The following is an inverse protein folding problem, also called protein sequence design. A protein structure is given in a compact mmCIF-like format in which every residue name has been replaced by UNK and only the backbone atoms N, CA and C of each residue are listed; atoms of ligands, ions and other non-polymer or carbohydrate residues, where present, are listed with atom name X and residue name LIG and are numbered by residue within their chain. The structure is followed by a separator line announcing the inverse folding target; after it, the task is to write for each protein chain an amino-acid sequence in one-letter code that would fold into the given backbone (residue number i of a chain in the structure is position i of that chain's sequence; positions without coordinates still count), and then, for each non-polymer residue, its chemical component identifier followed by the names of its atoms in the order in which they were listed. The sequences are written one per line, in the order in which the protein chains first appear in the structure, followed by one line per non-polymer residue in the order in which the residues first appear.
data_IF_893769830628
#
_entry.id   IF_893769830628
#
_cell.length_a   1.000
_cell.length_b   1.000
_cell.length_c   1.000
_cell.angle_alpha   90.00
_cell.angle_beta   90.00
_cell.angle_gamma   90.00
#
_symmetry.space_group_name_H-M   'P 1'
#
loop_
_entity.id
_entity.type
_entity.pdbx_description
1 polymer ?
#
# COMPACT_ATOMS: atom_id res chain seq x y z
N UNK A 1 24.98 -11.24 -6.83
CA UNK A 1 24.41 -12.40 -6.72
C UNK A 1 22.55 -12.68 -7.41
N UNK A 2 22.97 -13.15 -8.59
CA UNK A 2 21.68 -13.56 -9.06
C UNK A 2 20.09 -13.83 -8.22
N UNK A 3 19.63 -12.92 -8.33
CA UNK A 3 18.40 -13.32 -7.47
C UNK A 3 17.37 -14.45 -8.15
N UNK A 4 17.35 -15.50 -7.65
CA UNK A 4 17.17 -16.95 -8.47
C UNK A 4 15.35 -16.90 -8.60
N UNK A 5 14.79 -16.16 -9.60
CA UNK A 5 13.41 -16.35 -9.95
C UNK A 5 12.84 -17.89 -9.15
N UNK A 6 12.44 -18.05 -8.45
CA UNK A 6 11.30 -18.97 -8.65
C UNK A 6 10.38 -19.09 -8.87
N UNK A 7 10.27 -19.51 -10.02
CA UNK A 7 8.77 -19.98 -10.95
C UNK A 7 7.74 -20.49 -10.37
N UNK A 8 7.15 -19.46 -9.55
CA UNK A 8 5.89 -19.64 -9.08
C UNK A 8 4.77 -20.92 -9.66
N UNK A 9 4.13 -21.56 -9.20
CA UNK A 9 2.78 -22.29 -10.57
C UNK A 9 1.87 -21.56 -10.77
N UNK A 10 1.59 -22.05 -12.20
CA UNK A 10 0.64 -21.29 -12.48
C UNK A 10 -0.52 -21.15 -11.88
N UNK A 11 -0.96 -22.54 -11.24
CA UNK A 11 -1.85 -22.55 -10.02
C UNK A 11 -1.65 -21.37 -8.77
N UNK A 12 -0.61 -21.00 -8.46
CA UNK A 12 -0.37 -20.27 -7.25
C UNK A 12 -0.02 -18.88 -7.55
N UNK A 13 -0.19 -19.03 -8.92
CA UNK A 13 -0.56 -17.08 -9.18
C UNK A 13 -1.66 -16.96 -9.21
N UNK A 14 -2.69 -17.96 -10.24
CA UNK A 14 -4.09 -17.75 -10.40
C UNK A 14 -4.72 -17.69 -9.08
N UNK A 15 -4.32 -18.19 -8.50
CA UNK A 15 -5.06 -18.84 -6.95
C UNK A 15 -4.76 -17.18 -6.57
N UNK A 16 -3.63 -16.55 -6.05
CA UNK A 16 -3.11 -15.36 -5.65
C UNK A 16 -3.89 -13.73 -6.42
N UNK A 17 -3.66 -14.18 -7.80
CA UNK A 17 -4.52 -13.17 -8.23
C UNK A 17 -5.79 -12.90 -7.76
N UNK A 18 -7.12 -14.37 -8.09
CA UNK A 18 -8.10 -13.90 -7.43
C UNK A 18 -8.26 -13.91 -5.96
N UNK A 19 -7.47 -14.11 -5.39
CA UNK A 19 -7.37 -13.47 -3.90
C UNK A 19 -7.16 -12.46 -3.29
N UNK A 20 -6.27 -11.99 -4.07
CA UNK A 20 -5.91 -10.40 -3.98
C UNK A 20 -7.24 -9.22 -4.73
N UNK A 21 -7.62 -9.70 -5.64
CA UNK A 21 -8.76 -9.25 -6.23
C UNK A 21 -9.95 -9.08 -5.11
N UNK A 22 -10.64 -10.35 -4.69
CA UNK A 22 -11.04 -10.52 -3.58
C UNK A 22 -11.23 -9.82 -2.50
N UNK A 23 -10.20 -10.20 -1.62
CA UNK A 23 -9.82 -9.54 -0.61
C UNK A 23 -9.64 -8.12 -0.94
N UNK A 24 -9.50 -7.36 -1.50
CA UNK A 24 -9.00 -6.36 -1.89
C UNK A 24 -10.44 -5.25 -2.22
N UNK A 25 -11.50 -5.80 -2.55
CA UNK A 25 -13.11 -5.44 -3.28
C UNK A 25 -13.76 -5.63 -2.03
N UNK A 26 -13.79 -6.91 -1.52
CA UNK A 26 -14.83 -7.40 -0.51
C UNK A 26 -13.98 -7.20 0.71
N UNK A 27 -13.12 -7.23 1.42
CA UNK A 27 -12.56 -7.46 2.22
C UNK A 27 -11.95 -9.22 2.53
N UNK A 28 -10.83 -8.99 3.68
CA UNK A 28 -10.04 -10.29 3.62
C UNK A 28 -10.92 -11.18 5.06
N UNK A 29 -11.65 -10.50 5.75
CA UNK A 29 -12.96 -11.56 6.50
C UNK A 29 -13.93 -12.07 5.66
N UNK A 30 -13.95 -11.55 4.89
CA UNK A 30 -15.44 -11.81 4.34
C UNK A 30 -15.76 -12.83 2.80
N UNK A 31 -14.26 -13.11 2.54
CA UNK A 31 -13.83 -13.97 1.44
C UNK A 31 -13.49 -15.19 2.03
N UNK A 32 -14.40 -16.29 1.80
CA UNK A 32 -13.94 -17.67 2.21
C UNK A 32 -13.28 -18.22 0.64
N UNK A 33 -12.07 -19.09 1.72
CA UNK A 33 -11.51 -20.01 0.59
C UNK A 33 -12.28 -21.35 -0.33
N UNK A 34 -13.45 -21.15 0.15
CA UNK A 34 -14.21 -22.34 -1.40
C UNK A 34 -14.56 -20.94 -2.39
N UNK A 35 -14.76 -19.97 -2.02
CA UNK A 35 -15.18 -18.81 -2.83
C UNK A 35 -13.86 -18.42 -3.79
N UNK A 36 -12.97 -18.32 -3.21
CA UNK A 36 -11.41 -18.58 -4.11
C UNK A 36 -11.56 -19.48 -5.08
N UNK A 37 -11.45 -20.99 -4.64
CA UNK A 37 -11.53 -21.96 -5.64
C UNK A 37 -12.38 -21.90 -6.77
N UNK A 38 -13.64 -21.62 -6.16
CA UNK A 38 -14.63 -21.71 -7.14
C UNK A 38 -14.41 -20.31 -8.25
N UNK A 39 -13.87 -19.50 -8.01
CA UNK A 39 -13.04 -18.25 -8.88
C UNK A 39 -12.32 -18.00 -9.48
N UNK A 40 -11.41 -19.34 -9.23
CA UNK A 40 -10.27 -19.39 -9.71
C UNK A 40 -9.97 -20.33 -10.59
N UNK A 41 -10.81 -21.47 -10.43
CA UNK A 41 -11.23 -22.69 -10.99
C UNK A 41 -10.02 -23.99 -10.78
N UNK A 42 -9.49 -23.65 -10.01
CA UNK A 42 -8.12 -23.95 -8.78
C UNK A 42 -8.46 -24.97 -8.10
N UNK A 43 -8.29 -26.52 -7.71
CA UNK A 43 -9.04 -27.27 -6.77
C UNK A 43 -8.67 -26.91 -5.19
N UNK A 44 -9.23 -27.07 -4.45
CA UNK A 44 -9.14 -27.09 -3.19
C UNK A 44 -7.68 -27.36 -2.20
N UNK A 45 -7.81 -28.93 -2.72
CA UNK A 45 -5.66 -29.86 -2.60
C UNK A 45 -4.78 -28.95 -3.72
N UNK A 46 -5.02 -28.06 -4.21
CA UNK A 46 -4.02 -27.49 -4.75
C UNK A 46 -3.94 -26.27 -4.33
N UNK A 47 -4.84 -25.70 -3.51
CA UNK A 47 -4.75 -24.37 -3.13
C UNK A 47 -3.96 -24.74 -1.50
N UNK A 48 -4.41 -25.86 -1.18
CA UNK A 48 -3.73 -26.12 -0.01
C UNK A 48 -2.12 -26.41 0.00
N UNK A 49 -1.87 -27.06 -0.58
CA UNK A 49 -0.74 -27.44 -0.98
C UNK A 49 0.53 -26.41 -1.20
N UNK A 50 -0.26 -25.11 -1.71
CA UNK A 50 0.32 -23.91 -1.90
C UNK A 50 0.57 -22.66 -0.99
N UNK A 51 -0.90 -22.91 -0.50
CA UNK A 51 -1.31 -22.46 0.88
C UNK A 51 -1.64 -22.79 1.75
N UNK A 52 -1.17 -23.38 2.84
CA UNK A 52 -1.29 -24.00 3.86
C UNK A 52 -2.57 -23.91 4.65
N UNK A 53 -2.65 -22.22 5.13
CA UNK A 53 -3.89 -21.58 5.51
C UNK A 53 -4.18 -20.82 4.75
N UNK A 54 -5.86 -20.15 5.09
CA UNK A 54 -5.81 -18.77 4.55
C UNK A 54 -4.78 -17.68 4.86
N UNK A 55 -4.34 -17.61 6.49
CA UNK A 55 -3.35 -16.24 6.44
C UNK A 55 -2.02 -16.71 5.89
N UNK A 56 -1.58 -17.89 5.21
CA UNK A 56 -0.35 -18.31 4.18
C UNK A 56 -1.34 -16.91 2.82
N UNK A 57 -2.08 -17.28 2.39
CA UNK A 57 -2.64 -16.97 1.55
C UNK A 57 -2.97 -14.97 1.54
N UNK A 58 -3.42 -15.15 2.69
CA UNK A 58 -3.65 -13.26 3.71
C UNK A 58 -1.98 -12.86 3.24
N UNK A 59 -1.16 -13.64 3.98
CA UNK A 59 0.01 -12.97 4.00
C UNK A 59 1.03 -12.70 2.68
N UNK A 60 0.77 -13.87 1.74
CA UNK A 60 1.10 -13.43 0.20
C UNK A 60 0.48 -12.49 -0.60
N UNK A 61 -0.51 -12.42 -0.51
CA UNK A 61 -1.28 -11.22 -0.54
C UNK A 61 -0.92 -10.21 -0.38
N UNK A 62 -0.71 -9.78 0.71
CA UNK A 62 -0.23 -8.43 1.75
C UNK A 62 1.18 -8.02 0.81
N UNK A 63 1.89 -9.43 0.90
CA UNK A 63 3.07 -9.01 0.39
C UNK A 63 3.62 -8.69 -1.21
N UNK A 64 2.70 -9.18 -1.70
CA UNK A 64 2.32 -8.72 -2.78
C UNK A 64 2.19 -7.38 -3.35
N UNK A 65 1.22 -6.64 -2.57
CA UNK A 65 0.56 -5.63 -2.73
C UNK A 65 1.30 -4.68 -2.15
N UNK A 66 2.60 -4.96 -1.23
CA UNK A 66 3.64 -4.59 -0.84
C UNK A 66 4.70 -3.86 -1.73
N UNK A 67 5.10 -5.21 -2.83
CA UNK A 67 5.89 -5.04 -3.97
C UNK A 67 5.47 -4.46 -4.57
N UNK A 68 4.27 -4.40 -5.34
CA UNK A 68 3.50 -3.52 -6.68
C UNK A 68 3.49 -1.92 -5.78
N UNK A 69 3.51 -1.94 -4.68
CA UNK A 69 3.11 -0.22 -4.24
C UNK A 69 4.59 0.33 -4.24
N UNK A 70 5.57 -0.03 -3.56
CA UNK A 70 6.91 -0.24 -3.47
C UNK A 70 7.75 0.23 -5.33
N UNK A 71 6.95 -0.97 -5.99
CA UNK A 71 7.74 -0.12 -7.33
C UNK A 71 7.14 1.09 -8.04
N UNK A 72 5.44 1.00 -7.76
CA UNK A 72 5.20 1.98 -8.02
C UNK A 72 5.54 3.38 -7.24
N UNK A 73 5.76 3.57 -6.46
CA UNK A 73 6.34 4.27 -5.21
C UNK A 73 7.85 4.53 -5.89
N UNK A 74 8.61 3.96 -6.34
CA UNK A 74 10.16 3.98 -7.14
C UNK A 74 10.02 4.95 -8.51
N UNK A 75 8.50 4.07 -9.21
CA UNK A 75 8.76 4.90 -10.61
C UNK A 75 7.86 6.34 -10.31
N UNK A 76 7.31 6.39 -9.67
CA UNK A 76 6.45 8.02 -9.70
C UNK A 76 8.19 8.65 -9.68
N UNK A 77 8.38 8.70 -8.19
CA UNK A 77 9.98 9.78 -7.58
C UNK A 77 11.04 9.70 -8.68
N UNK A 78 11.42 8.24 -9.68
CA UNK A 78 12.41 8.38 -10.56
C UNK A 78 12.73 9.32 -11.29
N UNK A 79 11.62 10.00 -11.94
CA UNK A 79 11.71 11.33 -12.97
C UNK A 79 12.60 12.69 -12.05
N UNK A 80 11.79 12.41 -11.21
CA UNK A 80 12.95 13.40 -10.33
C UNK A 80 13.69 13.39 -9.13
N UNK A 81 14.83 12.61 -9.99
CA UNK A 81 15.97 11.59 -9.21
C UNK A 81 17.02 13.15 -8.80
N UNK A 82 17.98 13.09 -7.81
CA UNK A 82 18.44 14.62 -7.87
C UNK A 82 17.94 15.49 -6.97
N UNK A 83 16.60 15.15 -7.00
CA UNK A 83 15.75 16.74 -6.35
C UNK A 83 14.88 15.75 -5.46
N UNK A 84 15.07 15.96 -4.37
CA UNK A 84 14.32 15.53 -3.19
C UNK A 84 12.96 15.71 -2.96
N UNK A 85 12.69 17.00 -2.54
CA UNK A 85 12.01 18.15 -2.65
C UNK A 85 10.72 17.85 -3.93
N UNK A 86 11.32 17.83 -5.05
CA UNK A 86 10.71 17.43 -6.11
C UNK A 86 9.94 15.72 -6.04
N UNK A 87 10.95 14.83 -5.63
CA UNK A 87 10.40 13.52 -5.08
C UNK A 87 9.31 13.43 -4.67
N UNK A 88 9.21 14.50 -2.75
CA UNK A 88 7.85 14.48 -2.41
C UNK A 88 6.75 14.71 -3.18
N UNK A 89 6.58 15.92 -3.59
CA UNK A 89 6.00 16.88 -4.21
C UNK A 89 4.82 15.14 -5.44
N UNK A 90 5.88 14.88 -6.14
CA UNK A 90 5.62 14.22 -6.85
C UNK A 90 4.85 13.19 -6.61
N UNK A 91 5.30 12.25 -5.73
CA UNK A 91 4.84 11.29 -4.71
C UNK A 91 3.11 11.57 -4.40
N UNK A 92 3.09 12.91 -3.20
CA UNK A 92 1.70 13.16 -2.91
C UNK A 92 0.58 13.87 -4.18
N UNK A 93 1.14 14.06 -5.28
CA UNK A 93 0.15 14.43 -6.19
C UNK A 93 -0.30 12.88 -6.91
N UNK A 94 0.63 12.01 -7.10
CA UNK A 94 0.44 10.54 -7.30
C UNK A 94 -0.38 9.61 -7.01
N UNK A 95 -0.33 9.86 -5.25
CA UNK A 95 -1.17 9.68 -4.23
C UNK A 95 -2.99 10.41 -4.84
N UNK A 96 -2.54 11.74 -4.56
CA UNK A 96 -4.24 12.67 -4.79
C UNK A 96 -4.64 11.56 -6.21
N UNK A 97 -4.03 11.71 -7.31
CA UNK A 97 -4.72 10.89 -8.45
C UNK A 97 -5.25 10.00 -8.42
N UNK A 98 -4.86 8.61 -7.54
CA UNK A 98 -5.10 7.43 -7.40
C UNK A 98 -6.42 7.20 -6.53
N UNK A 99 -6.07 8.28 -5.47
CA UNK A 99 -7.56 8.69 -4.43
C UNK A 99 -8.65 8.49 -5.09
N UNK A 100 -8.59 9.15 -6.39
CA UNK A 100 -10.14 9.57 -7.40
C UNK A 100 -10.14 8.33 -8.60
N UNK A 101 -9.48 7.50 -8.71
CA UNK A 101 -9.54 6.57 -8.94
C UNK A 101 -10.74 5.57 -9.53
N UNK A 102 -11.69 5.28 -9.76
CA UNK A 102 -12.91 4.29 -10.06
C UNK A 102 -12.25 3.11 -9.33
N UNK A 103 -13.21 2.62 -8.62
CA UNK A 103 -12.50 0.94 -7.88
C UNK A 103 -11.55 1.39 -6.71
N UNK A 104 -11.53 2.12 -6.28
CA UNK A 104 -10.71 3.31 -5.27
C UNK A 104 -11.49 2.17 -4.23
N UNK A 105 -10.82 1.40 -3.17
CA UNK A 105 -10.98 1.08 -1.94
C UNK A 105 -10.06 1.00 -0.88
N UNK A 106 -9.39 2.52 -1.23
CA UNK A 106 -8.63 2.61 0.18
C UNK A 106 -6.82 2.09 0.54
N UNK A 107 -6.00 2.00 0.88
CA UNK A 107 -4.78 1.44 1.30
C UNK A 107 -5.69 0.05 2.10
N UNK A 108 -5.23 -1.03 1.44
CA UNK A 108 -4.56 -2.13 1.74
C UNK A 108 -4.49 -2.82 2.92
N UNK A 109 -3.46 -2.25 2.80
CA UNK A 109 -2.58 -2.33 4.37
C UNK A 109 -3.20 -1.47 5.41
N UNK A 110 -4.07 -0.24 5.68
CA UNK A 110 -5.23 0.16 6.44
C UNK A 110 -5.93 -0.69 6.45
N UNK A 111 -6.73 -1.12 5.29
CA UNK A 111 -7.86 -2.30 5.42
C UNK A 111 -7.68 -3.60 6.23
N UNK A 112 -6.41 -4.41 6.13
CA UNK A 112 -6.31 -5.13 6.79
C UNK A 112 -5.52 -5.02 8.51
N UNK A 113 -5.26 -4.06 8.55
CA UNK A 113 -5.45 -3.14 10.47
C UNK A 113 -6.34 -3.29 11.07
N UNK A 114 -7.54 -2.78 9.76
CA UNK A 114 -8.87 -2.52 10.17
C UNK A 114 -9.41 -4.04 10.66
N UNK A 115 -9.42 -5.14 9.93
CA UNK A 115 -9.91 -6.25 10.16
C UNK A 115 -8.93 -7.35 11.26
N UNK A 116 -7.60 -7.48 11.03
CA UNK A 116 -6.65 -8.03 12.31
C UNK A 116 -6.32 -6.98 13.24
N UNK A 117 -6.72 -7.02 14.36
CA UNK A 117 -6.36 -6.30 15.38
C UNK A 117 -4.85 -6.66 16.03
N UNK A 118 -4.66 -7.94 16.16
CA UNK A 118 -3.90 -9.04 16.58
C UNK A 118 -2.62 -8.81 16.24
N UNK A 119 -1.72 -8.23 16.97
CA UNK A 119 -0.37 -7.87 16.61
C UNK A 119 0.54 -8.93 16.37
N UNK A 120 0.51 -10.47 16.48
CA UNK A 120 0.49 -11.29 16.06
C UNK A 120 0.48 -12.10 14.76
N UNK A 121 -1.07 -11.24 14.38
CA UNK A 121 -1.15 -12.32 13.06
C UNK A 121 -0.79 -11.60 12.06
N UNK A 122 -0.68 -12.53 10.83
CA UNK A 122 0.70 -12.19 10.16
C UNK A 122 -0.03 -10.65 9.11
N UNK A 123 -1.39 -10.50 8.90
CA UNK A 123 -1.63 -9.58 8.02
C UNK A 123 -1.46 -8.09 8.75
N UNK A 124 -1.65 -8.43 10.17
CA UNK A 124 -1.33 -7.20 11.08
C UNK A 124 0.18 -6.58 11.21
N UNK A 125 0.98 -7.73 11.26
CA UNK A 125 2.34 -7.75 10.96
C UNK A 125 3.21 -7.01 9.96
N UNK A 126 2.22 -7.59 8.29
CA UNK A 126 2.90 -7.11 6.74
C UNK A 126 2.01 -5.66 7.31
N UNK A 127 1.18 -5.25 8.05
CA UNK A 127 0.52 -3.85 7.34
C UNK A 127 1.25 -2.95 8.27
N UNK A 128 1.55 -3.16 9.40
CA UNK A 128 2.77 -2.15 10.63
C UNK A 128 4.12 -2.39 9.74
N UNK A 129 4.88 -2.95 9.14
CA UNK A 129 5.73 -2.79 8.34
C UNK A 129 6.16 -2.05 6.74
N UNK A 130 5.52 -1.96 6.34
CA UNK A 130 4.42 -1.50 5.53
C UNK A 130 4.24 0.12 6.11
N UNK A 131 3.77 0.44 6.72
CA UNK A 131 3.60 1.73 7.62
C UNK A 131 4.67 2.52 7.79
N UNK A 132 5.90 1.51 8.72
CA UNK A 132 6.58 1.48 8.79
C UNK A 132 7.87 2.31 8.33
N UNK A 133 7.53 1.73 7.12
CA UNK A 133 8.71 1.45 5.60
C UNK A 133 8.71 2.81 4.96
N UNK A 134 7.36 2.77 4.89
CA UNK A 134 6.64 4.40 4.28
C UNK A 134 7.46 5.40 5.34
N UNK A 135 6.79 5.73 6.41
CA UNK A 135 7.40 6.76 7.17
C UNK A 135 8.81 7.19 7.34
N UNK A 136 9.78 5.60 7.19
CA UNK A 136 10.99 5.75 7.23
C UNK A 136 11.50 6.87 5.85
N UNK A 137 10.76 5.89 4.36
CA UNK A 137 11.52 6.87 3.56
C UNK A 137 10.98 8.25 3.30
N UNK A 138 9.95 8.33 4.07
CA UNK A 138 9.45 9.89 3.56
C UNK A 138 10.33 11.07 4.72
N UNK A 139 10.80 10.28 6.15
CA UNK A 139 11.82 10.90 6.76
C UNK A 139 12.97 10.81 5.94
N UNK A 140 13.80 9.99 5.57
CA UNK A 140 15.15 9.83 4.28
C UNK A 140 14.82 10.97 3.21
N UNK A 141 13.48 11.01 2.56
CA UNK A 141 13.64 12.06 1.38
C UNK A 141 13.45 13.37 2.13
N UNK A 142 12.34 13.46 3.34
CA UNK A 142 12.64 15.13 3.82
C UNK A 142 14.00 15.11 4.47
N UNK A 143 15.05 14.23 4.57
CA UNK A 143 15.95 14.97 5.27
C UNK A 143 17.05 15.64 4.02
N UNK A 144 17.06 14.47 3.02
CA UNK A 144 17.78 14.98 1.80
C UNK A 144 17.01 15.85 0.96
N UNK A 145 16.09 16.60 1.17
CA UNK A 145 15.26 17.61 0.89
C UNK A 145 15.33 19.08 2.02
N UNK A 146 16.34 18.33 2.68
CA UNK A 146 17.16 19.90 3.46
C UNK A 146 15.85 20.44 4.83
N UNK A 147 15.05 19.25 5.28
CA UNK A 147 14.12 19.69 6.22
C UNK A 147 14.35 19.80 7.14
N UNK A 148 13.71 20.99 7.92
CA UNK A 148 14.55 21.40 9.39
C UNK A 148 14.39 20.42 10.43
N UNK A 149 12.95 19.32 10.55
CA UNK A 149 13.04 18.35 11.30
C UNK A 149 12.54 17.38 9.86
N UNK A 150 13.09 16.61 9.41
CA UNK A 150 12.78 15.52 8.43
C UNK A 150 11.99 14.69 8.85
N UNK A 151 11.97 13.96 10.74
CA UNK A 151 10.99 12.90 10.92
C UNK A 151 9.61 13.84 11.31
N UNK A 152 9.53 15.11 12.22
CA UNK A 152 8.01 15.62 11.88
C UNK A 152 7.75 15.69 10.66
N UNK A 153 8.24 15.76 10.12
CA UNK A 153 7.86 16.26 8.56
C UNK A 153 7.06 14.74 7.74
N UNK A 154 7.96 13.88 7.95
CA UNK A 154 7.47 12.24 7.77
C UNK A 154 6.36 11.92 8.41
N UNK A 155 5.98 12.45 10.26
CA UNK A 155 5.02 12.12 10.53
C UNK A 155 3.81 12.54 10.31
N UNK A 156 3.98 14.57 10.29
CA UNK A 156 2.60 15.14 9.33
C UNK A 156 1.87 14.60 7.70
N UNK A 157 3.16 13.88 6.76
CA UNK A 157 3.02 13.63 5.81
C UNK A 157 2.21 12.48 5.73
N UNK A 158 2.40 11.58 6.38
CA UNK A 158 1.99 10.35 6.77
C UNK A 158 0.64 10.30 7.54
N UNK A 159 0.69 11.19 8.54
CA UNK A 159 -0.61 11.47 9.09
C UNK A 159 -2.27 12.16 7.81
N UNK A 160 -1.62 13.27 7.03
CA UNK A 160 -2.29 13.76 6.30
C UNK A 160 -2.79 12.82 4.96
N UNK A 161 -1.77 11.38 4.51
CA UNK A 161 -2.38 10.65 3.71
C UNK A 161 -3.01 9.74 4.11
N UNK A 162 -3.01 8.98 5.36
CA UNK A 162 -3.55 7.89 5.73
C UNK A 162 -5.19 8.66 6.01
N UNK A 163 -5.17 9.90 6.35
CA UNK A 163 -6.55 10.76 6.35
C UNK A 163 -6.81 10.92 5.06
N UNK A 164 -6.33 11.05 4.41
CA UNK A 164 -7.00 11.38 2.61
C UNK A 164 -7.19 10.07 2.38
N UNK A 165 -6.78 8.99 2.56
CA UNK A 165 -7.50 7.69 2.33
C UNK A 165 -8.60 7.02 2.82
N UNK A 166 -8.46 7.55 4.14
CA UNK A 166 -10.08 7.88 4.77
C UNK A 166 -10.94 8.70 4.55
N UNK A 167 -10.95 9.57 3.77
CA UNK A 167 -11.81 10.32 3.49
C UNK A 167 -11.94 10.29 2.28
N UNK A 168 -11.12 9.40 1.19
CA UNK A 168 -11.48 8.81 -0.06
C UNK A 168 -12.73 8.03 0.03
N UNK A 169 -12.80 7.10 0.75
CA UNK A 169 -13.61 6.11 1.27
C UNK A 169 -15.01 6.36 1.96
N UNK A 170 -14.91 7.73 2.36
CA UNK A 170 -16.30 8.00 3.54
C UNK A 170 -17.50 8.92 2.32
N UNK A 171 -16.27 9.71 1.43
CA UNK A 171 -17.09 10.81 0.43
C UNK A 171 -16.96 10.44 -0.70
N UNK A 172 -16.12 9.21 -1.61
CA UNK A 172 -16.07 9.25 -2.96
C UNK A 172 -15.96 10.34 -3.64
N UNK A 173 -16.41 10.79 -4.59
CA UNK A 173 -16.09 11.59 -5.63
C UNK A 173 -16.39 12.77 -5.10
N UNK A 174 -16.97 13.46 -3.91
CA UNK A 174 -16.75 14.40 -3.10
C UNK A 174 -16.02 14.99 -2.16
N UNK A 175 -14.67 13.82 -2.10
CA UNK A 175 -13.88 13.93 -1.21
C UNK A 175 -13.12 14.94 -1.36
N UNK A 176 -13.11 15.41 0.24
CA UNK A 176 -11.83 16.49 0.50
C UNK A 176 -10.14 15.97 -0.04
N UNK A 177 -9.81 14.29 -0.25
CA UNK A 177 -8.98 13.69 -0.47
C UNK A 177 -8.08 14.64 -1.78
N UNK A 178 -8.82 15.13 -2.39
CA UNK A 178 -7.98 15.98 -3.51
C UNK A 178 -7.26 17.23 -3.20
N UNK A 179 -7.41 17.62 -1.61
CA UNK A 179 -6.57 18.39 -1.44
C UNK A 179 -5.05 18.01 -0.67
N UNK A 180 -4.88 16.59 -0.81
CA UNK A 180 -3.89 16.33 -0.58
C UNK A 180 -2.64 16.65 -0.84
N UNK A 181 -2.34 16.65 -2.12
CA UNK A 181 -0.98 17.70 -3.06
C UNK A 181 -0.94 18.98 -2.17
N UNK A 182 -2.01 19.63 -2.16
CA UNK A 182 -1.97 20.77 -1.70
C UNK A 182 -0.97 20.95 -0.47
N UNK A 183 -2.08 19.84 0.38
CA UNK A 183 -1.45 20.09 1.95
C UNK A 183 -0.04 19.91 2.17
N UNK A 184 -0.01 18.18 1.53
CA UNK A 184 1.54 18.02 1.30
C UNK A 184 2.83 19.48 0.91
N UNK A 185 2.35 19.78 -0.06
CA UNK A 185 3.40 20.80 -0.52
C UNK A 185 3.74 21.99 0.24
N UNK A 186 2.21 22.59 1.07
CA UNK A 186 2.87 23.27 1.71
C UNK A 186 3.40 22.86 3.04
N UNK A 187 3.03 21.99 3.79
CA UNK A 187 4.42 21.33 5.23
C UNK A 187 5.31 20.87 4.34
N UNK A 188 5.68 20.56 3.27
CA UNK A 188 6.76 20.54 2.05
C UNK A 188 7.78 21.93 2.59
N UNK A 189 7.07 22.76 2.31
CA UNK A 189 7.59 24.00 1.67
C UNK A 189 7.78 24.66 2.87
N UNK A 190 7.05 24.71 3.97
CA UNK A 190 7.59 25.35 5.49
C UNK A 190 8.62 24.66 6.33
N UNK A 191 8.91 23.10 5.85
CA UNK A 191 10.05 22.66 6.06
C UNK A 191 11.37 22.33 5.42
N UNK A 192 11.07 22.79 4.44
CA UNK A 192 12.25 22.88 3.31
C UNK A 192 13.17 24.03 2.91
N UNK A 193 13.83 24.82 2.69
CA UNK A 193 14.96 25.70 2.60
C UNK A 193 14.09 26.18 1.18
N UNK A 194 14.55 27.18 0.63
CA UNK A 194 14.17 27.58 -0.92
C UNK A 194 15.75 27.20 -1.87
#
# INVERSE_FOLDING_TARGET
MAATHVAHSPARQRLLEVASELFYQEGIRAIGVDTIVERSGVGKATLYRHFPTKDDLIAAYLEQEDRLWWQWFEEVIAPHEGSPKAQLLAFFEACTRRLTQPGFRGCAFLNALAEFSEADHPAHRCAVEHERALRWRLSQLSQQAGARDPEALADQLLLVSNGALASASIFGEASPAVQLKTIAAHLIDLQTPF
#
